data_IF_739839098768
#
_entry.id   IF_739839098768
#
_cell.length_a   1.000
_cell.length_b   1.000
_cell.length_c   1.000
_cell.angle_alpha   90.00
_cell.angle_beta   90.00
_cell.angle_gamma   90.00
#
_symmetry.space_group_name_H-M   'P 1'
#
loop_
_entity.id
_entity.type
_entity.pdbx_description
1 polymer ?
#
# COMPACT_ATOMS: atom_id res chain seq x y z
N UNK A 1 -11.82 -9.61 -15.64
CA UNK A 1 -11.31 -9.41 -14.65
C UNK A 1 -12.51 -8.11 -13.71
N UNK A 2 -12.86 -8.19 -12.77
CA UNK A 2 -13.80 -7.11 -12.09
C UNK A 2 -13.01 -5.66 -12.01
N UNK A 3 -13.56 -4.66 -12.58
CA UNK A 3 -12.83 -3.45 -12.42
C UNK A 3 -12.75 -3.12 -10.90
N UNK A 4 -11.90 -2.83 -10.23
CA UNK A 4 -11.37 -2.80 -8.60
C UNK A 4 -11.88 -1.14 -8.37
N UNK A 5 -12.54 -1.03 -7.70
CA UNK A 5 -13.23 0.15 -7.59
C UNK A 5 -11.94 0.95 -6.32
N UNK A 6 -11.60 2.50 -6.23
CA UNK A 6 -10.83 2.81 -5.71
C UNK A 6 -11.05 3.08 -4.17
N UNK A 7 -12.24 2.44 -3.28
CA UNK A 7 -12.44 2.08 -2.26
C UNK A 7 -11.68 1.14 -1.78
N UNK A 8 -11.91 -0.22 -2.61
CA UNK A 8 -11.46 -1.78 -2.60
C UNK A 8 -10.23 -1.29 -2.59
N UNK A 9 -9.56 -0.48 -3.66
CA UNK A 9 -8.11 -0.31 -3.87
C UNK A 9 -7.25 0.21 -2.56
N UNK A 10 -7.68 1.42 -1.48
CA UNK A 10 -7.49 2.28 -0.18
C UNK A 10 -7.78 1.30 0.59
N UNK A 11 -8.48 0.22 0.74
CA UNK A 11 -8.78 -1.06 1.79
C UNK A 11 -7.65 -2.37 1.44
N UNK A 12 -6.77 -2.54 0.25
CA UNK A 12 -5.81 -3.31 -0.04
C UNK A 12 -4.58 -2.87 0.51
N UNK A 13 -4.58 -1.02 0.03
CA UNK A 13 -3.26 -0.22 0.35
C UNK A 13 -3.41 -0.39 2.44
N UNK A 14 -4.09 0.03 2.41
CA UNK A 14 -4.51 0.08 3.82
C UNK A 14 -3.86 -1.48 4.84
N UNK A 15 -4.65 -2.40 4.49
CA UNK A 15 -4.36 -3.81 4.65
C UNK A 15 -2.67 -4.22 4.58
N UNK A 16 -2.07 -4.19 3.76
CA UNK A 16 -0.62 -4.24 3.36
C UNK A 16 0.25 -3.40 3.84
N UNK A 17 -0.35 -2.24 4.47
CA UNK A 17 0.23 -1.67 5.57
C UNK A 17 0.62 -1.78 7.07
N UNK A 18 -1.02 -2.30 6.74
CA UNK A 18 -0.85 -3.49 8.32
C UNK A 18 -0.03 -4.42 8.54
N UNK A 19 -0.19 -4.83 7.56
CA UNK A 19 0.55 -6.62 7.42
C UNK A 19 2.02 -6.30 6.54
N UNK A 20 2.76 -5.41 6.45
CA UNK A 20 4.66 -4.87 6.30
C UNK A 20 5.03 -5.52 6.99
N UNK A 21 4.87 -5.34 8.33
CA UNK A 21 6.05 -5.91 9.58
C UNK A 21 6.31 -7.35 9.10
N UNK A 22 4.99 -8.05 9.30
CA UNK A 22 4.54 -9.59 9.36
C UNK A 22 5.91 -10.11 8.34
N UNK A 23 5.18 -9.21 6.88
CA UNK A 23 5.40 -9.68 5.78
C UNK A 23 7.20 -9.35 5.21
N UNK A 24 7.63 -8.56 5.67
CA UNK A 24 9.26 -7.93 6.28
C UNK A 24 10.07 -8.95 7.47
N UNK A 25 9.24 -9.66 8.34
CA UNK A 25 9.92 -10.76 9.19
C UNK A 25 10.61 -11.82 8.48
N UNK A 26 11.42 -12.40 9.06
CA UNK A 26 12.56 -13.40 8.79
C UNK A 26 11.91 -14.76 8.52
N UNK A 27 10.88 -14.99 9.48
CA UNK A 27 10.21 -15.87 9.28
C UNK A 27 9.02 -16.41 8.81
N UNK A 28 8.73 -15.40 8.28
CA UNK A 28 7.25 -14.91 7.38
C UNK A 28 7.95 -15.21 5.67
N UNK A 29 9.03 -14.49 5.88
CA UNK A 29 9.95 -13.71 4.55
C UNK A 29 10.05 -15.54 3.40
N UNK A 30 10.59 -16.39 4.30
CA UNK A 30 11.32 -17.90 3.85
C UNK A 30 10.08 -18.94 3.51
N UNK A 31 8.44 -18.44 4.20
CA UNK A 31 7.09 -19.44 3.92
C UNK A 31 6.90 -18.74 2.23
N UNK A 32 6.53 -17.72 2.50
CA UNK A 32 6.03 -16.84 1.30
C UNK A 32 6.62 -16.71 0.35
N UNK A 33 7.85 -16.36 -0.06
CA UNK A 33 8.68 -16.75 -1.26
C UNK A 33 8.82 -17.82 -2.26
N UNK A 34 8.12 -18.92 -1.05
CA UNK A 34 7.75 -20.19 -1.93
C UNK A 34 6.04 -20.36 -2.34
N UNK A 35 5.45 -19.86 -1.69
CA UNK A 35 4.19 -19.61 -2.48
C UNK A 35 3.13 -18.48 -3.02
N UNK A 36 3.67 -16.76 -3.29
CA UNK A 36 3.04 -15.92 -3.29
C UNK A 36 3.94 -14.79 -4.07
N UNK A 37 5.39 -15.44 -3.50
CA UNK A 37 6.18 -14.31 -3.62
C UNK A 37 6.47 -12.73 -4.33
N UNK A 38 5.80 -12.82 -5.75
CA UNK A 38 6.25 -11.41 -6.67
C UNK A 38 4.92 -10.76 -5.99
N UNK A 39 3.96 -10.62 -6.04
CA UNK A 39 2.74 -9.27 -5.41
C UNK A 39 2.91 -8.73 -4.12
N UNK A 40 3.24 -9.98 -2.97
CA UNK A 40 3.74 -9.47 -1.37
C UNK A 40 4.89 -8.77 -1.89
N UNK A 41 6.38 -9.15 -2.49
CA UNK A 41 7.45 -8.43 -2.01
C UNK A 41 7.28 -7.52 -3.21
N UNK A 42 6.44 -7.02 -3.91
CA UNK A 42 5.94 -5.96 -5.32
C UNK A 42 5.35 -4.78 -3.86
N UNK A 43 4.53 -5.04 -3.52
CA UNK A 43 4.25 -4.21 -2.02
C UNK A 43 4.88 -3.96 -1.02
N UNK A 44 5.84 -4.76 -0.21
CA UNK A 44 6.77 -4.47 0.11
C UNK A 44 7.52 -3.49 -0.37
N UNK A 45 8.48 -3.49 -1.49
CA UNK A 45 8.64 -2.64 -2.20
C UNK A 45 8.16 -1.10 -2.55
N UNK A 46 6.89 -1.18 -3.06
CA UNK A 46 6.05 0.09 -2.61
C UNK A 46 5.82 0.71 -1.77
N UNK A 47 6.03 0.04 -0.27
CA UNK A 47 5.71 0.60 0.58
C UNK A 47 7.19 1.31 1.02
N UNK A 48 8.19 0.95 0.60
CA UNK A 48 9.57 1.06 1.00
C UNK A 48 9.80 2.38 -0.15
N UNK A 49 9.36 2.51 -1.20
CA UNK A 49 9.57 3.47 -1.68
C UNK A 49 8.77 4.79 -1.30
N UNK A 50 7.10 4.35 -0.81
CA UNK A 50 6.72 5.91 -0.24
C UNK A 50 7.28 6.15 0.82
N UNK A 51 8.07 5.35 2.08
CA UNK A 51 8.57 5.54 3.07
C UNK A 51 9.71 6.60 2.94
N UNK A 52 10.84 6.34 1.93
CA UNK A 52 11.54 7.18 1.34
C UNK A 52 11.31 8.42 0.66
N UNK A 53 10.14 8.85 -0.06
CA UNK A 53 9.38 9.93 -0.82
C UNK A 53 8.83 10.37 0.41
N UNK A 54 8.41 10.14 1.20
CA UNK A 54 7.62 10.71 2.91
C UNK A 54 8.93 11.25 3.73
N UNK A 55 9.83 10.70 3.73
CA UNK A 55 11.18 11.08 4.40
C UNK A 55 11.90 12.33 3.94
N UNK A 56 11.67 11.87 2.58
CA UNK A 56 12.93 12.80 1.48
C UNK A 56 11.89 14.47 1.76
N UNK A 57 10.39 14.34 1.55
CA UNK A 57 9.29 15.65 1.39
C UNK A 57 8.79 15.50 2.81
N UNK A 58 8.33 15.18 3.86
CA UNK A 58 7.85 15.37 5.19
C UNK A 58 8.12 14.35 5.82
N UNK A 59 9.29 14.65 6.68
CA UNK A 59 10.09 13.55 7.58
C UNK A 59 8.59 12.90 9.20
N UNK A 60 8.27 14.32 9.15
CA UNK A 60 6.83 13.82 10.20
C UNK A 60 6.12 13.00 9.30
N UNK A 61 5.84 13.23 8.61
CA UNK A 61 4.46 12.48 7.72
C UNK A 61 4.96 11.27 7.63
N UNK A 62 6.20 10.82 7.74
CA UNK A 62 6.37 9.44 7.33
C UNK A 62 7.01 8.64 8.91
N UNK A 63 7.02 9.56 9.97
CA UNK A 63 6.68 9.20 11.62
C UNK A 63 5.77 8.76 11.43
N UNK A 64 5.12 8.89 11.24
CA UNK A 64 3.63 9.23 11.55
C UNK A 64 3.05 7.87 11.01
N UNK A 65 2.83 7.78 9.48
CA UNK A 65 2.86 6.49 8.99
C UNK A 65 3.41 5.40 9.20
N UNK A 66 4.63 5.48 9.79
CA UNK A 66 5.50 4.07 10.65
C UNK A 66 4.87 3.94 11.77
N UNK A 67 4.37 4.61 12.77
CA UNK A 67 3.50 4.54 14.06
C UNK A 67 2.22 4.23 13.66
N UNK A 68 1.56 4.96 13.15
CA UNK A 68 -0.03 4.56 12.86
C UNK A 68 -0.66 3.28 12.23
N UNK A 69 0.64 2.71 11.75
CA UNK A 69 0.66 1.37 10.97
C UNK A 69 1.31 0.17 11.33
N UNK A 70 2.38 0.47 12.18
CA UNK A 70 3.27 -0.18 13.39
C UNK A 70 4.25 -1.00 12.04
N UNK A 71 4.51 -0.33 11.61
CA UNK A 71 5.65 -0.26 10.46
C UNK A 71 6.80 -1.32 10.70
N UNK A 72 7.45 -0.62 12.03
CA UNK A 72 8.52 -0.63 12.98
C UNK A 72 8.03 -1.35 14.08
N UNK A 73 7.31 -0.80 14.91
CA UNK A 73 6.99 -1.61 16.30
C UNK A 73 5.06 -2.48 16.65
N UNK A 74 5.25 -3.13 17.03
CA UNK A 74 3.68 -3.80 16.79
C UNK A 74 2.88 -2.93 17.44
N UNK A 75 1.62 -2.94 17.17
CA UNK A 75 0.71 -2.53 16.94
C UNK A 75 0.14 -3.22 18.24
N UNK A 76 -0.67 -2.23 19.73
CA UNK A 76 -1.45 -3.04 20.39
C UNK A 76 -2.66 -3.44 20.13
N UNK A 77 -2.68 -4.90 20.25
CA UNK A 77 -4.22 -5.62 19.60
C UNK A 77 -5.33 -4.85 20.19
N UNK A 78 -5.34 -4.12 21.19
CA UNK A 78 -6.75 -3.92 22.19
C UNK A 78 -7.20 -2.55 22.12
N UNK A 79 -6.02 -1.54 21.37
CA UNK A 79 -6.24 -0.32 20.79
C UNK A 79 -7.10 -0.07 19.58
N UNK A 80 -8.69 0.66 19.55
CA UNK A 80 -8.75 0.88 17.94
C UNK A 80 -8.29 2.12 17.51
N UNK A 81 -7.88 2.41 16.20
CA UNK A 81 -7.60 2.88 15.29
C UNK A 81 -7.77 4.85 15.73
N UNK A 82 -8.66 5.13 16.11
CA UNK A 82 -8.95 6.22 16.65
C UNK A 82 -8.00 6.80 17.95
N UNK A 83 -8.16 5.49 19.24
CA UNK A 83 -7.74 6.19 20.30
C UNK A 83 -6.14 6.26 19.91
N UNK A 84 -5.30 5.32 18.82
CA UNK A 84 -4.27 5.89 18.57
C UNK A 84 -3.89 7.07 17.71
N UNK A 85 -4.99 7.61 17.18
CA UNK A 85 -4.70 8.70 16.05
C UNK A 85 -4.68 9.73 17.65
N UNK A 86 -5.60 9.98 18.32
CA UNK A 86 -5.47 10.80 19.52
C UNK A 86 -4.32 10.59 20.05
N UNK A 87 -3.82 9.65 20.18
CA UNK A 87 -2.27 9.51 20.96
C UNK A 87 -0.98 9.77 20.14
N UNK A 88 -1.45 9.73 19.08
CA UNK A 88 -0.76 10.50 17.58
C UNK A 88 -0.36 12.25 18.00
N UNK A 89 -1.99 12.48 17.90
CA UNK A 89 -1.96 13.84 18.19
C UNK A 89 -1.59 14.60 18.86
N UNK A 90 -1.29 14.25 20.22
CA UNK A 90 -0.82 14.44 21.67
C UNK A 90 0.38 14.79 21.05
N UNK A 91 1.32 12.97 20.76
CA UNK A 91 2.84 13.48 20.79
C UNK A 91 3.22 14.14 19.42
N UNK A 92 2.47 13.76 18.57
CA UNK A 92 3.08 14.82 17.56
C UNK A 92 2.67 16.70 17.81
N UNK A 93 1.98 16.82 18.60
CA UNK A 93 1.77 18.31 18.51
C UNK A 93 0.86 18.75 17.08
N UNK A 94 0.44 17.70 16.64
CA UNK A 94 -0.43 18.04 15.32
C UNK A 94 -1.62 17.66 15.26
N UNK A 95 -2.57 18.79 14.79
CA UNK A 95 -4.60 18.69 15.16
C UNK A 95 -4.89 16.85 14.46
N UNK A 96 -5.96 16.73 14.89
CA UNK A 96 -6.06 15.37 14.94
C UNK A 96 -7.02 15.11 12.92
N UNK A 97 -7.69 16.94 12.47
CA UNK A 97 -8.22 17.00 11.28
C UNK A 97 -6.45 16.95 10.20
N UNK A 98 -5.05 17.21 10.83
CA UNK A 98 -4.33 17.44 9.93
C UNK A 98 -3.67 15.68 9.86
N UNK A 99 -3.99 15.21 10.97
CA UNK A 99 -3.53 13.49 10.68
C UNK A 99 -4.30 12.71 10.07
N UNK A 100 -6.00 13.05 10.41
CA UNK A 100 -6.91 12.36 9.13
C UNK A 100 -6.61 12.50 7.31
N UNK A 101 -6.29 13.94 7.47
CA UNK A 101 -5.39 14.06 5.85
C UNK A 101 -4.46 13.31 5.63
N UNK A 102 -3.70 13.48 6.66
CA UNK A 102 -2.03 12.85 6.26
C UNK A 102 -2.24 11.05 6.00
N UNK A 103 -3.48 10.60 6.66
CA UNK A 103 -3.49 9.28 6.36
C UNK A 103 -4.00 8.99 5.19
N UNK A 104 -5.26 10.26 4.47
CA UNK A 104 -4.92 9.57 3.15
C UNK A 104 -4.19 9.98 1.90
N UNK A 105 -3.59 10.99 2.22
CA UNK A 105 -2.15 11.45 1.33
C UNK A 105 -0.98 9.77 1.76
N UNK A 106 -1.10 9.35 2.50
CA UNK A 106 -0.02 8.21 3.15
C UNK A 106 -0.79 7.07 1.92
N UNK A 107 -1.51 6.70 2.17
CA UNK A 107 -2.32 5.60 1.20
C UNK A 107 -2.27 5.79 -0.25
N UNK A 108 -2.92 7.53 -0.52
CA UNK A 108 -2.24 7.67 -1.59
C UNK A 108 -1.26 7.64 -2.49
N UNK A 109 0.13 7.77 -1.62
CA UNK A 109 1.87 7.81 -2.51
C UNK A 109 1.42 6.16 -1.74
N UNK A 110 1.47 5.24 -0.94
CA UNK A 110 1.54 4.17 -1.45
C UNK A 110 0.65 3.09 -2.37
N UNK A 111 -0.22 3.60 -2.86
CA UNK A 111 -1.23 3.33 -4.28
C UNK A 111 -0.47 3.69 -5.08
N UNK A 112 0.05 5.36 -5.43
CA UNK A 112 1.08 5.61 -6.71
C UNK A 112 2.37 4.84 -6.82
N UNK A 113 3.05 4.29 -5.62
CA UNK A 113 4.05 3.18 -5.43
C UNK A 113 3.92 1.91 -5.94
N UNK A 114 2.87 1.32 -5.72
CA UNK A 114 2.12 0.09 -6.12
C UNK A 114 1.90 -0.04 -7.36
N UNK A 115 1.66 1.33 -8.11
CA UNK A 115 1.54 1.34 -9.87
C UNK A 115 2.32 1.67 -10.23
N UNK A 116 3.50 2.08 -10.06
CA UNK A 116 4.91 1.92 -9.94
C UNK A 116 5.65 0.64 -10.28
N UNK A 117 5.45 0.21 -8.82
CA UNK A 117 5.63 -1.27 -8.93
C UNK A 117 4.81 -2.58 -9.90
N UNK A 118 3.94 -1.97 -10.89
CA UNK A 118 3.24 -2.72 -11.66
C UNK A 118 2.19 -3.87 -10.68
N UNK A 119 2.05 -3.15 -9.32
CA UNK A 119 0.95 -4.40 -8.72
C UNK A 119 -0.24 -4.09 -9.19
N UNK A 120 -0.69 -2.71 -8.99
CA UNK A 120 -1.68 -2.12 -9.49
C UNK A 120 -1.76 -1.63 -10.63
N UNK A 121 -3.13 -2.00 -11.24
CA UNK A 121 -2.99 -1.50 -13.41
C UNK A 121 -3.37 0.08 -12.47
N UNK A 122 -2.89 0.58 -14.15
CA UNK A 122 -3.49 2.44 -13.87
C UNK A 122 -5.07 1.85 -14.16
N UNK A 123 -5.97 2.75 -13.62
CA UNK A 123 -7.23 2.61 -13.55
C UNK A 123 -7.58 3.19 -15.62
N UNK A 124 -8.34 1.92 -16.31
CA UNK A 124 -8.57 2.09 -17.85
C UNK A 124 -7.44 1.72 -18.61
N UNK A 125 -6.33 1.67 -18.12
CA UNK A 125 -4.77 1.43 -19.38
C UNK A 125 -4.86 -0.09 -19.41
N UNK A 126 -5.12 -1.12 -17.97
CA UNK A 126 -5.02 -2.67 -17.94
C UNK A 126 -5.51 -3.17 -19.10
N UNK A 127 -7.34 -2.14 -19.04
CA UNK A 127 -8.60 -2.97 -20.16
C UNK A 127 -8.32 -2.92 -21.03
N UNK A 128 -7.34 -2.26 -21.58
CA UNK A 128 -7.23 -1.45 -23.00
C UNK A 128 -6.00 -2.35 -23.74
N UNK A 129 -4.78 -2.68 -23.01
CA UNK A 129 -3.76 -3.62 -23.25
C UNK A 129 -4.24 -5.22 -23.18
N UNK A 130 -5.43 -5.39 -22.26
CA UNK A 130 -5.88 -7.08 -22.29
C UNK A 130 -6.84 -6.92 -23.51
N UNK A 131 -7.52 -6.29 -23.91
CA UNK A 131 -8.58 -6.01 -24.94
C UNK A 131 -7.45 -5.90 -26.23
N UNK A 132 -6.54 -5.65 -26.55
CA UNK A 132 -5.35 -5.46 -27.68
C UNK A 132 -4.84 -7.00 -27.93
N UNK A 133 -4.32 -7.28 -26.42
CA UNK A 133 -3.99 -8.58 -26.55
C UNK A 133 -4.72 -9.72 -26.77
N UNK A 134 -6.22 -9.72 -26.56
CA UNK A 134 -7.30 -10.78 -26.77
C UNK A 134 -7.62 -10.97 -28.72
N UNK A 135 -7.31 -9.39 -28.65
CA UNK A 135 -7.90 -8.85 -30.19
C UNK A 135 -6.87 -9.75 -31.26
N UNK A 136 -5.47 -9.18 -30.78
CA UNK A 136 -4.41 -10.03 -31.70
C UNK A 136 -4.78 -11.44 -31.59
N UNK A 137 -4.71 -12.35 -30.13
CA UNK A 137 -4.87 -13.82 -30.55
C UNK A 137 -5.85 -14.14 -31.72
N UNK A 138 -6.98 -13.53 -31.35
CA UNK A 138 -8.44 -13.64 -32.50
C UNK A 138 -7.96 -13.41 -33.97
N UNK A 139 -7.08 -12.61 -33.79
CA UNK A 139 -6.50 -12.23 -34.98
C UNK A 139 -5.58 -13.16 -35.59
N UNK A 140 -4.48 -13.89 -35.12
CA UNK A 140 -3.31 -14.99 -35.69
C UNK A 140 -4.12 -16.18 -35.23
N UNK A 141 -5.63 -16.54 -35.15
CA UNK A 141 -6.04 -17.59 -35.13
C UNK A 141 -7.03 -17.62 -36.64
N UNK A 142 -6.92 -16.74 -37.41
CA UNK A 142 -7.72 -16.78 -38.82
C UNK A 142 -6.82 -16.58 -40.12
N UNK A 143 -6.01 -17.03 -39.83
CA UNK A 143 -5.00 -17.39 -41.11
C UNK A 143 -4.40 -18.97 -41.15
#
# INVERSE_FOLDING_TARGET
>A
MKAISLPQLRAEAKRQLMNYRRNNSRVYRSSAIRAEGGEMLAWIRAIDSARIYLRAQNPAKERYMTRLFGLETPLPRSQPMRARLIRLSEEMCVSESTLYKWREDILEVVLYAAMEAGVIGLFGIRAAQEQECAQNESNTSRD
#
